data_IF_914283243037
#
_entry.id   IF_914283243037
#
_cell.length_a   1.000
_cell.length_b   1.000
_cell.length_c   1.000
_cell.angle_alpha   90.00
_cell.angle_beta   90.00
_cell.angle_gamma   90.00
#
_symmetry.space_group_name_H-M   'P 1'
#
loop_
_entity.id
_entity.type
_entity.pdbx_description
1 polymer ?
#
# COMPACT_ATOMS: atom_id res chain seq x y z
N UNK A 1 -7.92 -7.84 6.06
CA UNK A 1 -7.55 -7.09 5.11
C UNK A 1 -6.43 -6.40 4.72
N UNK A 2 -5.67 -7.01 3.93
CA UNK A 2 -4.24 -6.58 3.56
C UNK A 2 -4.76 -5.05 2.66
N UNK A 3 -4.01 -3.79 2.85
CA UNK A 3 -3.99 -2.56 1.99
C UNK A 3 -2.71 -2.89 0.72
N UNK A 4 -3.27 -1.67 -0.42
CA UNK A 4 -2.49 -2.44 -1.32
C UNK A 4 -2.32 -1.14 -2.36
N UNK A 5 -1.14 -0.84 -2.89
CA UNK A 5 -0.93 0.29 -3.93
C UNK A 5 -0.84 -0.57 -5.28
N UNK A 6 -1.58 -0.66 -5.71
CA UNK A 6 -1.72 -1.54 -7.15
C UNK A 6 -1.25 -0.72 -8.09
N UNK A 7 -0.28 -1.00 -9.34
CA UNK A 7 0.31 -0.15 -10.06
C UNK A 7 0.05 -0.91 -11.51
N UNK A 8 -0.85 0.03 -12.25
CA UNK A 8 -1.47 -0.96 -13.64
C UNK A 8 -0.58 0.43 -14.75
N UNK A 9 -0.75 -1.00 -15.58
CA UNK A 9 -0.57 0.03 -17.43
C UNK A 9 -1.33 -0.25 -18.65
N UNK A 10 -2.09 0.12 -19.04
CA UNK A 10 -2.78 0.14 -20.12
C UNK A 10 -2.33 -0.45 -21.25
N UNK A 11 -2.50 -1.60 -21.77
CA UNK A 11 -1.95 -2.64 -23.02
C UNK A 11 -1.90 -1.67 -24.27
N UNK A 12 -3.30 -0.49 -24.29
CA UNK A 12 -3.79 -0.34 -24.94
C UNK A 12 -3.31 1.10 -25.89
N UNK A 13 -3.68 2.22 -24.55
CA UNK A 13 -2.62 3.48 -24.33
C UNK A 13 -1.37 3.91 -23.46
N UNK A 14 -1.38 2.48 -22.89
CA UNK A 14 0.46 2.84 -22.52
C UNK A 14 0.44 3.51 -21.21
N UNK A 15 -0.81 4.22 -20.93
CA UNK A 15 -0.58 5.00 -19.53
C UNK A 15 -0.24 4.03 -18.30
N UNK A 16 0.12 4.81 -17.92
CA UNK A 16 0.48 4.21 -16.03
C UNK A 16 -0.52 4.96 -15.05
N UNK A 17 -0.97 4.31 -14.40
CA UNK A 17 -2.09 4.75 -12.97
C UNK A 17 -1.60 3.76 -11.66
N UNK A 18 -2.18 4.53 -10.48
CA UNK A 18 -1.72 3.67 -9.15
C UNK A 18 -3.14 3.61 -8.66
N UNK A 19 -3.70 2.51 -7.80
CA UNK A 19 -4.97 2.57 -7.00
C UNK A 19 -4.75 1.88 -5.77
N UNK A 20 -5.43 2.53 -5.02
CA UNK A 20 -5.20 1.88 -3.65
C UNK A 20 -6.73 0.94 -3.24
N UNK A 21 -6.05 -0.24 -2.81
CA UNK A 21 -7.47 -0.91 -2.31
C UNK A 21 -6.72 -1.92 -1.45
N UNK A 22 -7.97 -2.54 -0.78
CA UNK A 22 -7.87 -3.57 0.19
C UNK A 22 -7.22 -5.13 -1.21
N UNK A 23 -7.45 -5.43 -2.36
CA UNK A 23 -6.96 -6.23 -2.78
C UNK A 23 -6.55 -6.21 -4.44
N UNK A 24 -5.65 -7.35 -4.90
CA UNK A 24 -4.70 -6.98 -5.85
C UNK A 24 -6.20 -7.17 -7.03
N UNK A 25 -6.65 -6.41 -7.77
CA UNK A 25 -8.25 -6.56 -8.64
C UNK A 25 -8.02 -5.66 -9.71
N UNK A 26 -8.40 -6.39 -10.73
CA UNK A 26 -8.49 -6.09 -12.00
C UNK A 26 -9.02 -4.35 -12.05
N UNK A 27 -8.67 -3.10 -12.83
CA UNK A 27 -9.08 -1.66 -13.20
C UNK A 27 -9.26 -1.32 -14.29
N UNK A 28 -10.00 -0.50 -14.35
CA UNK A 28 -10.51 0.27 -15.78
C UNK A 28 -9.36 1.64 -15.90
N UNK A 29 -9.06 1.10 -17.71
CA UNK A 29 -7.71 2.55 -17.67
C UNK A 29 -8.55 4.15 -17.64
N UNK A 30 -8.39 4.78 -16.85
CA UNK A 30 -8.87 5.70 -16.70
C UNK A 30 -8.76 7.08 -17.61
N UNK A 31 -8.34 6.28 -18.54
CA UNK A 31 -7.68 7.51 -20.20
C UNK A 31 -8.73 6.68 -20.82
N UNK A 32 -9.02 5.74 -21.17
CA UNK A 32 -9.37 5.45 -22.46
C UNK A 32 -10.45 4.27 -22.27
N UNK A 33 -10.67 3.87 -21.09
CA UNK A 33 -12.15 2.46 -20.65
C UNK A 33 -11.77 1.46 -21.22
N UNK A 34 -10.51 1.40 -21.54
CA UNK A 34 -9.89 -0.21 -21.41
C UNK A 34 -10.24 -0.74 -20.16
N UNK A 35 -10.70 -2.23 -20.11
CA UNK A 35 -10.93 -2.80 -18.80
C UNK A 35 -10.27 -4.06 -18.48
N UNK A 36 -10.23 -4.50 -17.35
CA UNK A 36 -9.26 -6.02 -17.06
C UNK A 36 -7.79 -5.48 -17.04
N UNK A 37 -7.41 -4.45 -16.44
CA UNK A 37 -6.29 -4.31 -16.50
C UNK A 37 -5.63 -4.98 -15.24
N UNK A 38 -4.88 -5.85 -14.97
CA UNK A 38 -4.13 -6.35 -14.24
C UNK A 38 -2.98 -5.36 -13.50
N UNK A 39 -3.02 -5.15 -12.21
CA UNK A 39 -1.88 -4.62 -11.93
C UNK A 39 -0.22 -5.34 -11.89
N UNK A 40 0.43 -4.41 -12.75
CA UNK A 40 1.72 -5.10 -12.75
C UNK A 40 2.91 -4.56 -11.71
N UNK A 41 2.95 -4.62 -10.85
CA UNK A 41 2.98 -4.63 -9.74
C UNK A 41 2.13 -4.21 -8.39
N UNK A 42 2.17 -4.45 -6.71
CA UNK A 42 1.50 -4.04 -5.81
C UNK A 42 2.43 -3.91 -4.92
N UNK A 43 2.12 -2.78 -4.30
CA UNK A 43 3.31 -2.40 -3.21
C UNK A 43 2.29 -2.81 -1.98
N UNK A 44 2.85 -3.45 -0.77
CA UNK A 44 2.34 -3.92 0.48
C UNK A 44 1.94 -2.90 1.26
N UNK A 45 0.79 -2.06 1.37
CA UNK A 45 0.53 -0.80 2.23
C UNK A 45 0.05 -0.86 3.81
N UNK A 46 -0.45 -1.99 4.27
CA UNK A 46 -1.14 -2.93 5.36
C UNK A 46 -0.26 -2.65 6.86
N UNK A 47 1.39 -2.10 6.61
CA UNK A 47 2.14 -1.37 7.65
C UNK A 47 3.07 -1.11 6.70
N UNK A 48 3.23 0.46 7.33
CA UNK A 48 4.65 1.72 7.21
C UNK A 48 5.04 1.66 8.19
N UNK A 49 6.35 2.68 7.36
CA UNK A 49 7.42 2.93 8.79
C UNK A 49 7.29 5.03 8.03
N UNK A 50 6.82 5.53 8.27
CA UNK A 50 6.59 7.19 8.55
C UNK A 50 7.69 7.99 9.01
N UNK A 51 8.54 8.59 8.85
CA UNK A 51 9.24 9.76 9.31
C UNK A 51 8.59 10.63 9.87
N UNK A 52 8.84 11.17 11.70
CA UNK A 52 7.67 11.90 11.93
C UNK A 52 8.57 12.48 13.05
N UNK A 53 9.33 14.06 12.59
CA UNK A 53 9.83 14.84 13.42
C UNK A 53 10.95 13.70 14.08
N UNK A 54 12.08 12.71 13.23
CA UNK A 54 13.01 12.54 13.32
C UNK A 54 12.94 11.24 14.31
N UNK A 55 11.83 10.43 14.19
CA UNK A 55 11.15 9.44 15.02
C UNK A 55 10.68 8.44 13.70
N UNK A 56 10.98 7.18 13.43
CA UNK A 56 10.19 6.61 12.62
C UNK A 56 8.79 5.91 13.06
N UNK A 57 7.59 5.92 12.51
CA UNK A 57 6.40 5.45 13.35
C UNK A 57 6.41 4.24 12.34
N UNK A 58 6.05 3.75 12.92
CA UNK A 58 5.24 2.29 12.39
C UNK A 58 3.29 2.22 12.24
N UNK A 59 3.27 2.08 11.19
CA UNK A 59 1.65 2.12 10.96
C UNK A 59 1.10 1.21 10.35
N UNK A 60 -0.04 0.32 10.81
CA UNK A 60 -0.72 -0.48 10.75
C UNK A 60 -2.42 -0.37 10.30
N UNK A 61 -2.85 -0.77 8.90
CA UNK A 61 -4.12 -0.49 8.62
C UNK A 61 -4.20 -2.29 8.99
N UNK A 62 -5.41 -2.13 10.31
CA UNK A 62 -6.21 -3.17 10.85
C UNK A 62 -7.20 -3.90 9.31
N UNK A 63 -7.12 -5.23 9.64
CA UNK A 63 -7.98 -6.07 8.70
C UNK A 63 -9.50 -5.65 8.22
N UNK A 64 -9.85 -4.98 9.44
CA UNK A 64 -11.29 -4.46 9.15
C UNK A 64 -11.59 -3.11 8.46
N UNK A 65 -10.28 -2.73 8.20
CA UNK A 65 -10.34 -1.14 7.09
C UNK A 65 -11.38 -1.84 5.68
N UNK A 66 -12.17 -1.52 5.19
CA UNK A 66 -13.20 -1.89 4.46
C UNK A 66 -12.43 -1.00 2.99
N UNK A 67 -12.88 0.75 3.19
CA UNK A 67 -12.99 1.73 1.89
C UNK A 67 -11.68 2.37 2.67
N UNK A 68 -11.25 2.66 3.19
CA UNK A 68 -9.66 3.30 3.47
C UNK A 68 -8.94 3.10 4.52
N UNK A 69 -7.88 2.93 4.53
CA UNK A 69 -7.03 2.57 5.15
C UNK A 69 -7.11 3.19 6.34
N UNK A 70 -7.06 2.44 7.69
CA UNK A 70 -7.20 2.95 8.81
C UNK A 70 -6.24 2.85 9.74
N UNK A 71 -4.71 3.32 9.73
CA UNK A 71 -3.66 3.28 9.91
C UNK A 71 -3.64 4.01 11.27
N UNK A 72 -2.93 3.02 12.07
CA UNK A 72 -3.23 2.59 13.84
C UNK A 72 -1.49 2.67 13.79
N UNK A 73 -1.32 3.63 14.90
CA UNK A 73 0.75 3.88 15.39
C UNK A 73 0.47 2.21 15.80
N UNK A 74 1.66 1.61 15.32
CA UNK A 74 1.72 0.41 16.89
C UNK A 74 3.11 0.83 17.22
N UNK A 75 4.00 1.39 16.64
CA UNK A 75 5.14 1.79 17.83
C UNK A 75 5.84 3.11 16.99
N UNK A 76 6.73 3.96 17.71
CA UNK A 76 7.72 4.78 17.66
C UNK A 76 9.28 4.16 17.52
N UNK A 77 9.81 4.59 17.00
CA UNK A 77 11.55 3.69 16.86
C UNK A 77 12.00 5.35 16.81
N UNK A 78 13.74 5.04 17.11
CA UNK A 78 14.84 6.30 16.77
C UNK A 78 15.11 5.84 15.22
N UNK A 79 14.67 5.28 14.84
CA UNK A 79 15.93 4.62 13.77
C UNK A 79 15.26 3.49 12.54
N UNK A 80 14.76 3.88 11.34
CA UNK A 80 14.07 3.20 10.83
C UNK A 80 14.60 1.47 10.87
N UNK A 81 15.74 1.28 10.56
CA UNK A 81 16.25 -0.37 11.11
C UNK A 81 15.45 -0.79 12.50
N UNK A 82 15.50 0.20 13.58
CA UNK A 82 14.35 -0.56 14.39
C UNK A 82 13.16 -1.13 14.25
N UNK A 83 12.53 -0.09 13.14
CA UNK A 83 11.17 -0.07 12.77
C UNK A 83 11.07 -0.90 12.25
N UNK A 84 11.95 -1.51 11.28
CA UNK A 84 12.38 -2.71 10.37
C UNK A 84 12.27 -3.91 11.02
N UNK A 85 12.81 -4.03 12.21
CA UNK A 85 13.18 -5.10 13.04
C UNK A 85 11.83 -5.25 13.79
N UNK A 86 11.46 -4.51 14.08
CA UNK A 86 9.99 -4.71 14.55
C UNK A 86 9.09 -5.50 13.76
N UNK A 87 9.02 -4.90 12.55
CA UNK A 87 8.15 -5.49 11.54
C UNK A 87 8.37 -6.99 11.01
N UNK A 88 9.95 -7.24 10.92
CA UNK A 88 10.01 -8.66 10.90
C UNK A 88 10.27 -9.59 12.14
N UNK A 89 9.85 -9.07 12.97
CA UNK A 89 9.34 -10.00 14.16
C UNK A 89 7.88 -10.54 14.36
N UNK A 90 7.37 -9.69 13.96
CA UNK A 90 6.00 -9.60 13.94
C UNK A 90 5.19 -10.93 12.91
N UNK A 91 6.02 -11.22 12.09
CA UNK A 91 6.11 -12.12 10.92
C UNK A 91 5.70 -13.62 11.54
#
# INVERSE_FOLDING_TARGET
MAWFLNLYKCDRCRRRWADEWSCMCDDECPHCGARDMTPYASEELTTLIEEERGEFVVLWSPETAEHDPDYRELGRFPTREKALEFLAADG
#
